data_IF_804894797804
#
_entry.id   IF_804894797804
#
_cell.length_a   1.000
_cell.length_b   1.000
_cell.length_c   1.000
_cell.angle_alpha   90.00
_cell.angle_beta   90.00
_cell.angle_gamma   90.00
#
_symmetry.space_group_name_H-M   'P 1'
#
loop_
_entity.id
_entity.type
_entity.pdbx_description
1 polymer ?
#
# COMPACT_ATOMS: atom_id res chain seq x y z
N UNK A 1 -4.31 24.87 -7.28
CA UNK A 1 -4.53 22.54 -7.41
C UNK A 1 -4.47 22.32 -5.92
N UNK A 2 -5.76 22.05 -5.64
CA UNK A 2 -6.40 21.69 -4.69
C UNK A 2 -5.94 20.83 -3.72
N UNK A 3 -4.85 21.19 -3.06
CA UNK A 3 -4.59 19.33 -2.25
C UNK A 3 -5.88 18.94 -1.49
N UNK A 4 -6.53 18.01 -2.29
CA UNK A 4 -7.72 17.28 -1.68
C UNK A 4 -6.85 16.20 -0.42
N UNK A 5 -6.90 16.75 0.78
CA UNK A 5 -7.18 16.55 1.83
C UNK A 5 -7.87 14.98 1.99
N UNK A 6 -7.64 13.54 0.91
CA UNK A 6 -8.17 12.67 0.95
C UNK A 6 -8.42 12.13 2.27
N UNK A 7 -9.36 12.21 2.98
CA UNK A 7 -9.77 11.55 4.63
C UNK A 7 -9.53 10.53 4.62
N UNK A 8 -10.11 9.66 3.40
CA UNK A 8 -10.58 8.07 3.13
C UNK A 8 -10.04 7.89 2.14
N UNK A 9 -9.20 6.55 2.16
CA UNK A 9 -8.92 5.47 1.06
C UNK A 9 -10.39 5.36 0.30
N UNK A 10 -10.68 5.44 -0.59
CA UNK A 10 -11.71 4.58 -1.26
C UNK A 10 -11.58 2.88 -1.19
N UNK A 11 -12.59 2.24 -0.93
CA UNK A 11 -13.07 0.71 -1.59
C UNK A 11 -12.79 0.70 -3.02
N UNK A 12 -11.52 -0.04 -4.00
CA UNK A 12 -11.32 -0.36 -4.98
C UNK A 12 -10.07 0.35 -5.88
N UNK A 13 -9.69 1.70 -4.79
CA UNK A 13 -8.61 2.40 -5.00
C UNK A 13 -7.59 1.18 -5.47
N UNK A 14 -6.88 1.68 -6.49
CA UNK A 14 -5.68 0.79 -7.15
C UNK A 14 -4.20 1.18 -7.64
N UNK A 15 -3.53 1.18 -7.79
CA UNK A 15 -2.41 1.66 -7.78
C UNK A 15 -1.01 0.44 -7.34
N UNK A 16 0.35 1.12 -7.53
CA UNK A 16 1.65 0.10 -7.16
C UNK A 16 1.93 0.88 -6.06
N UNK A 17 2.45 -0.10 -5.12
CA UNK A 17 2.62 0.79 -3.60
C UNK A 17 3.61 1.45 -3.55
N UNK A 18 4.92 1.56 -4.61
CA UNK A 18 5.27 3.18 -4.82
C UNK A 18 4.77 3.93 -5.64
N UNK A 19 3.07 4.22 -6.22
CA UNK A 19 2.34 4.83 -6.40
C UNK A 19 1.37 5.68 -4.47
N UNK A 20 1.19 4.79 -4.26
CA UNK A 20 0.75 4.61 -2.92
C UNK A 20 1.32 5.39 -1.82
N UNK A 21 2.51 5.02 -2.00
CA UNK A 21 3.78 5.61 -1.03
C UNK A 21 4.43 7.14 -1.81
N UNK A 22 3.84 7.62 -2.90
CA UNK A 22 4.53 8.73 -3.53
C UNK A 22 2.87 9.80 -2.78
N UNK A 23 1.81 9.45 -3.22
CA UNK A 23 0.26 9.91 -3.13
C UNK A 23 0.00 10.36 -1.57
N UNK A 24 0.87 9.42 -0.36
CA UNK A 24 -0.24 9.46 0.66
C UNK A 24 1.00 9.17 1.99
N UNK A 25 0.98 9.84 2.80
CA UNK A 25 2.00 9.42 4.23
C UNK A 25 2.05 8.06 4.68
N UNK A 26 2.72 7.93 5.13
CA UNK A 26 3.18 6.13 5.98
C UNK A 26 2.13 5.98 7.26
N UNK A 27 1.71 6.77 7.70
CA UNK A 27 0.72 7.26 8.71
C UNK A 27 -0.75 6.51 8.31
N UNK A 28 -0.91 7.55 7.03
CA UNK A 28 -2.24 7.44 6.86
C UNK A 28 -2.51 5.70 5.85
N UNK A 29 -1.51 5.00 5.11
CA UNK A 29 -1.14 3.77 4.95
C UNK A 29 -1.42 2.95 5.63
N UNK A 30 -0.47 3.14 6.96
CA UNK A 30 -0.60 2.59 8.06
C UNK A 30 -2.29 2.20 9.26
N UNK A 31 -3.02 3.13 8.84
CA UNK A 31 -4.72 3.17 9.24
C UNK A 31 -5.62 1.96 8.32
N UNK A 32 -5.16 2.07 6.98
CA UNK A 32 -5.74 1.00 6.08
C UNK A 32 -4.85 -0.44 6.31
N UNK A 33 -3.93 -0.69 6.80
CA UNK A 33 -2.94 -2.13 6.75
C UNK A 33 -2.18 -2.05 5.96
N UNK A 34 -1.11 -0.91 5.25
CA UNK A 34 -0.34 -0.74 4.70
C UNK A 34 0.92 -0.14 5.86
N UNK A 35 2.13 -1.34 5.84
CA UNK A 35 2.95 -1.18 6.84
C UNK A 35 4.10 -1.12 5.84
N UNK A 36 5.12 0.00 6.16
CA UNK A 36 6.42 -0.04 6.37
C UNK A 36 7.21 -0.14 7.10
N UNK A 37 8.29 -0.75 6.91
CA UNK A 37 9.58 -0.90 8.05
C UNK A 37 10.49 -0.63 7.62
N UNK A 38 11.56 0.54 8.21
CA UNK A 38 13.32 0.44 7.92
C UNK A 38 13.39 -0.78 8.79
N UNK A 39 14.91 -1.38 8.37
CA UNK A 39 15.44 -2.42 8.84
C UNK A 39 16.90 -1.46 8.76
N UNK A 40 17.89 -1.27 9.33
CA UNK A 40 19.27 -1.09 9.29
C UNK A 40 19.73 0.19 8.39
N UNK A 41 18.64 1.31 8.60
CA UNK A 41 19.02 2.58 7.81
C UNK A 41 18.98 2.64 5.81
N UNK A 42 18.70 0.84 5.57
CA UNK A 42 19.42 0.72 4.32
C UNK A 42 17.95 -0.16 3.29
N UNK A 43 17.10 -0.75 4.57
CA UNK A 43 16.61 -2.04 3.37
C UNK A 43 15.07 -1.21 4.37
N UNK A 44 14.08 -0.76 3.46
CA UNK A 44 12.85 -0.67 3.01
C UNK A 44 11.81 -1.94 2.89
N UNK A 45 11.21 -2.57 3.97
CA UNK A 45 10.21 -3.70 3.66
C UNK A 45 8.99 -2.70 3.75
N UNK A 46 7.70 -3.20 2.74
CA UNK A 46 6.84 -3.11 2.56
C UNK A 46 5.82 -4.92 3.16
N UNK A 47 4.90 -4.03 3.52
CA UNK A 47 3.79 -5.39 3.83
C UNK A 47 2.29 -4.73 3.91
N UNK A 48 1.46 -5.90 3.26
CA UNK A 48 -0.24 -5.49 3.23
C UNK A 48 -0.86 -6.44 4.57
N UNK A 49 -1.99 -6.20 5.27
CA UNK A 49 -2.91 -7.33 5.13
C UNK A 49 -3.68 -7.43 4.04
N UNK A 50 -3.77 -9.00 3.68
CA UNK A 50 -4.45 -9.22 2.91
C UNK A 50 -5.56 -10.59 3.79
N UNK A 51 -6.55 -11.07 2.62
CA UNK A 51 -7.42 -11.96 3.08
C UNK A 51 -6.84 -13.15 3.69
N UNK A 52 -5.40 -13.95 3.13
CA UNK A 52 -4.86 -14.66 3.45
C UNK A 52 -3.65 -14.37 4.81
N UNK A 53 -3.81 -13.26 5.49
CA UNK A 53 -2.44 -12.92 6.44
C UNK A 53 -2.05 -10.94 5.22
N UNK A 54 -0.83 -11.59 6.39
CA UNK A 54 0.15 -10.20 5.82
C UNK A 54 1.15 -10.77 4.73
N UNK A 55 1.26 -9.94 4.21
CA UNK A 55 1.98 -10.37 2.68
C UNK A 55 2.90 -9.22 2.56
N UNK A 56 4.29 -9.87 2.32
CA UNK A 56 5.33 -8.42 1.83
C UNK A 56 4.95 -8.60 0.40
N UNK A 57 5.08 -6.90 -0.40
CA UNK A 57 5.36 -6.02 -1.40
C UNK A 57 6.36 -5.66 -1.87
N UNK A 58 6.52 -5.79 -2.93
CA UNK A 58 7.54 -5.15 -3.67
C UNK A 58 7.28 -3.69 -4.64
N UNK A 59 7.70 -2.97 -4.51
CA UNK A 59 7.36 -1.22 -5.24
C UNK A 59 6.86 -1.80 -6.52
N UNK A 60 7.25 -2.31 -7.40
CA UNK A 60 6.59 -2.21 -8.50
C UNK A 60 4.82 -3.53 -8.86
N UNK A 61 4.61 -4.03 -7.57
CA UNK A 61 3.63 -4.88 -7.55
C UNK A 61 1.80 -3.92 -7.44
N UNK A 62 0.93 -4.52 -7.94
CA UNK A 62 -0.75 -4.22 -8.00
C UNK A 62 -0.98 -4.64 -6.70
N UNK A 63 -1.72 -3.06 -5.96
CA UNK A 63 -2.40 -3.19 -4.98
C UNK A 63 -4.23 -2.70 -4.71
N UNK A 64 -4.53 -3.09 -4.71
CA UNK A 64 -6.19 -2.87 -4.65
C UNK A 64 -6.42 -2.69 -3.04
N UNK A 65 -7.32 -1.48 -3.00
CA UNK A 65 -8.18 -1.79 -1.40
C UNK A 65 -9.22 -2.07 -1.53
N UNK A 66 -9.58 -3.04 -0.38
CA UNK A 66 -10.57 -4.09 -0.68
C UNK A 66 -11.72 -3.82 0.80
N UNK A 67 -11.07 -2.65 1.52
CA UNK A 67 -12.14 -2.39 2.42
C UNK A 67 -11.12 -2.98 4.04
N UNK A 68 -11.52 -2.51 5.52
CA UNK A 68 -11.28 -3.07 6.04
C UNK A 68 -10.02 -3.57 6.52
N UNK A 69 -9.07 -2.42 5.91
CA UNK A 69 -7.53 -2.68 6.11
C UNK A 69 -7.33 -3.91 5.10
N UNK A 70 -8.07 -4.13 4.61
CA UNK A 70 -7.54 -5.43 3.72
C UNK A 70 -7.03 -4.92 2.30
N UNK A 71 -5.97 -5.60 1.31
CA UNK A 71 -5.69 -5.29 0.10
C UNK A 71 -5.88 -6.80 -0.36
N UNK A 72 -6.02 -6.36 -1.96
CA UNK A 72 -5.66 -7.53 -2.89
C UNK A 72 -4.07 -7.02 -3.42
N UNK A 73 -3.45 -8.26 -3.67
CA UNK A 73 -1.93 -8.37 -4.24
C UNK A 73 -2.04 -8.59 -5.52
N UNK A 74 -1.37 -8.43 -6.45
CA UNK A 74 -1.24 -8.53 -7.91
C UNK A 74 0.39 -8.48 -7.91
N UNK A 75 1.59 -9.87 -8.18
CA UNK A 75 2.15 -9.24 -9.07
C UNK A 75 2.24 -8.70 -10.11
N UNK A 76 3.55 -7.51 -10.29
CA UNK A 76 3.58 -7.12 -11.95
C UNK A 76 4.03 -7.88 -12.90
N UNK A 77 3.49 -8.97 -13.61
CA UNK A 77 4.28 -9.87 -14.32
C UNK A 77 5.03 -9.24 -15.54
N UNK A 78 6.16 -9.54 -15.18
CA UNK A 78 7.15 -9.32 -16.27
C UNK A 78 6.88 -10.07 -17.14
N UNK A 79 6.21 -9.53 -18.66
CA UNK A 79 6.01 -10.34 -19.55
C UNK A 79 6.82 -9.86 -20.40
#
# INVERSE_FOLDING_TARGET
>A
MDKFSVTNLAVGTRGTAKEFLAAHTRDFLGQYGFKTQMFEDLMVFMSVKTKYGEMVVHKGDFLVYVGKGIWSLSKKCNK
#
